data_IF_078409809253
#
_entry.id   IF_078409809253
#
_cell.length_a   1.000
_cell.length_b   1.000
_cell.length_c   1.000
_cell.angle_alpha   90.00
_cell.angle_beta   90.00
_cell.angle_gamma   90.00
#
_symmetry.space_group_name_H-M   'P 1'
#
loop_
_entity.id
_entity.type
_entity.pdbx_description
1 polymer ?
#
# COMPACT_ATOMS: atom_id res chain seq x y z
N UNK A 1 -18.17 -3.29 8.36
CA UNK A 1 -17.31 -3.61 7.19
C UNK A 1 -18.16 -3.94 5.80
N UNK A 2 -18.68 -5.58 6.03
CA UNK A 2 -19.45 -6.38 5.72
C UNK A 2 -20.28 -5.85 4.49
N UNK A 3 -21.03 -5.27 4.88
CA UNK A 3 -22.26 -4.70 4.25
C UNK A 3 -21.58 -3.78 3.53
N UNK A 4 -20.85 -2.80 3.45
CA UNK A 4 -20.11 -2.44 2.71
C UNK A 4 -19.50 -2.86 1.34
N UNK A 5 -19.09 -3.63 1.46
CA UNK A 5 -17.94 -4.66 0.63
C UNK A 5 -18.93 -4.89 -0.11
N UNK A 6 -20.19 -5.41 0.33
CA UNK A 6 -21.21 -6.00 -0.66
C UNK A 6 -22.07 -5.46 -1.33
N UNK A 7 -22.64 -4.24 -0.49
CA UNK A 7 -23.84 -3.25 -1.33
C UNK A 7 -23.20 -2.47 -2.74
N UNK A 8 -22.27 -2.47 -3.24
CA UNK A 8 -21.93 -2.04 -4.46
C UNK A 8 -22.38 -2.75 -5.97
N UNK A 9 -23.75 -2.69 -6.15
CA UNK A 9 -24.28 -3.48 -7.51
C UNK A 9 -22.95 -3.84 -8.39
N UNK A 10 -22.15 -2.92 -8.93
CA UNK A 10 -21.11 -2.72 -9.78
C UNK A 10 -19.65 -3.39 -9.30
N UNK A 11 -19.63 -3.65 -7.86
CA UNK A 11 -18.73 -4.02 -7.54
C UNK A 11 -18.74 -4.17 -6.09
N UNK A 12 -19.25 -5.68 -6.37
CA UNK A 12 -19.41 -6.67 -4.94
C UNK A 12 -18.05 -7.49 -4.89
N UNK A 13 -17.69 -7.92 -3.52
CA UNK A 13 -16.85 -8.97 -3.12
C UNK A 13 -16.71 -9.83 -2.20
N UNK A 14 -16.60 -10.95 -2.37
CA UNK A 14 -16.52 -11.93 -0.78
C UNK A 14 -15.90 -11.79 -0.31
N UNK A 15 -15.91 -12.08 1.26
CA UNK A 15 -15.41 -11.81 2.03
C UNK A 15 -15.38 -12.50 3.27
N UNK A 16 -14.49 -12.76 4.31
CA UNK A 16 -14.17 -13.67 5.95
C UNK A 16 -13.95 -12.62 6.54
N UNK A 17 -14.52 -13.13 7.88
CA UNK A 17 -14.41 -12.49 9.14
C UNK A 17 -13.64 -13.52 9.84
N UNK A 18 -12.73 -13.16 10.62
CA UNK A 18 -12.32 -13.37 11.71
C UNK A 18 -11.73 -12.30 13.22
N UNK A 19 -11.90 -12.63 14.66
CA UNK A 19 -10.99 -12.15 14.98
C UNK A 19 -9.59 -12.02 14.78
N UNK A 20 -8.88 -10.78 15.61
CA UNK A 20 -7.62 -10.81 15.69
C UNK A 20 -6.80 -11.82 16.63
N UNK A 21 -7.16 -12.64 17.44
CA UNK A 21 -6.48 -14.04 17.96
C UNK A 21 -6.80 -14.84 16.87
N UNK A 22 -7.58 -14.95 16.53
CA UNK A 22 -7.76 -16.19 15.59
C UNK A 22 -6.40 -15.76 14.55
N UNK A 23 -6.00 -14.66 14.04
CA UNK A 23 -5.28 -14.50 13.47
C UNK A 23 -3.53 -14.14 13.90
N UNK A 24 -3.47 -14.01 15.70
CA UNK A 24 -2.61 -13.93 16.19
C UNK A 24 -1.97 -15.72 16.86
N UNK A 25 -3.50 -16.20 17.08
CA UNK A 25 -2.82 -17.90 16.95
C UNK A 25 -2.67 -18.48 15.73
N UNK A 26 -2.72 -18.33 14.73
CA UNK A 26 -2.40 -18.88 13.46
C UNK A 26 -3.53 -19.91 12.96
N UNK A 27 -4.40 -19.01 13.46
CA UNK A 27 -6.44 -20.25 12.39
C UNK A 27 -6.52 -19.26 11.25
N UNK A 28 -6.01 -18.22 11.48
CA UNK A 28 -6.35 -17.73 9.99
C UNK A 28 -4.82 -16.43 9.60
N UNK A 29 -4.53 -16.95 8.30
CA UNK A 29 -3.21 -16.45 7.25
C UNK A 29 -3.71 -15.50 6.47
N UNK A 30 -3.14 -14.30 7.51
CA UNK A 30 -3.52 -12.84 6.22
C UNK A 30 -2.88 -13.18 4.64
N UNK A 31 -1.55 -13.99 4.66
CA UNK A 31 -1.08 -14.17 3.16
C UNK A 31 -2.33 -14.97 2.45
N UNK A 32 -3.67 -15.60 3.31
CA UNK A 32 -4.51 -16.49 2.31
C UNK A 32 -5.63 -14.68 1.37
N UNK A 33 -5.19 -13.86 1.53
CA UNK A 33 -6.39 -12.70 1.71
C UNK A 33 -5.47 -12.00 0.36
N UNK A 34 -5.75 -11.36 -0.48
CA UNK A 34 -5.87 -9.82 -1.06
C UNK A 34 -5.79 -8.50 -0.49
N UNK A 35 -6.43 -8.32 0.05
CA UNK A 35 -6.77 -7.24 0.93
C UNK A 35 -7.56 -7.93 2.29
N UNK A 36 -6.90 -7.05 3.15
CA UNK A 36 -7.13 -6.89 5.25
C UNK A 36 -7.72 -6.24 5.47
N UNK A 37 -9.20 -6.12 6.24
CA UNK A 37 -9.59 -4.66 6.53
C UNK A 37 -9.79 -5.40 7.99
N UNK A 38 -8.59 -4.02 8.68
CA UNK A 38 -8.48 -4.49 10.35
C UNK A 38 -9.37 -3.30 11.19
N UNK A 39 -10.42 -3.24 11.36
CA UNK A 39 -10.97 -2.54 12.37
C UNK A 39 -10.84 -2.92 13.63
N UNK A 40 -10.40 -1.15 14.32
CA UNK A 40 -9.99 -1.65 15.73
C UNK A 40 -11.21 -0.87 16.59
N UNK A 41 -12.36 0.01 15.93
CA UNK A 41 -12.78 0.57 16.68
C UNK A 41 -12.15 1.69 17.65
N UNK A 42 -12.76 1.78 18.74
CA UNK A 42 -12.22 2.83 20.24
C UNK A 42 -10.58 2.72 20.73
N UNK A 43 -10.25 1.01 20.09
CA UNK A 43 -9.14 0.57 21.15
C UNK A 43 -8.21 1.51 21.05
N UNK A 44 -7.15 1.91 21.97
CA UNK A 44 -6.34 2.57 22.34
C UNK A 44 -5.50 2.18 23.31
N UNK A 45 -4.83 2.94 24.15
CA UNK A 45 -3.74 2.16 25.52
C UNK A 45 -4.14 0.92 26.45
N UNK A 46 -5.32 1.20 26.81
CA UNK A 46 -5.98 0.12 27.54
C UNK A 46 -5.69 -1.01 27.31
N UNK A 47 -6.30 -1.21 25.89
CA UNK A 47 -7.19 -2.24 25.44
C UNK A 47 -6.09 -3.14 24.49
N UNK A 48 -4.61 -1.88 24.12
CA UNK A 48 -3.63 -2.15 23.35
C UNK A 48 -4.45 -2.47 21.67
N UNK A 49 -4.12 -1.46 20.69
CA UNK A 49 -4.28 -1.47 18.74
C UNK A 49 -3.79 -3.00 18.46
N UNK A 50 -2.79 -2.39 18.36
CA UNK A 50 -2.08 -3.20 17.61
C UNK A 50 -1.00 -3.86 18.47
N UNK A 51 -1.35 -5.23 19.11
CA UNK A 51 -0.11 -5.74 19.74
C UNK A 51 1.42 -6.25 19.33
N UNK A 52 2.60 -6.60 19.63
CA UNK A 52 3.61 -7.01 19.33
C UNK A 52 3.75 -7.85 18.15
N UNK A 53 3.04 -9.13 18.70
CA UNK A 53 2.67 -10.01 17.61
C UNK A 53 1.96 -9.49 16.25
N UNK A 54 0.77 -9.24 16.56
CA UNK A 54 -0.16 -8.32 15.25
C UNK A 54 0.53 -7.50 14.53
N UNK A 55 1.53 -6.39 14.99
CA UNK A 55 2.26 -5.85 14.25
C UNK A 55 3.73 -6.63 13.74
N UNK A 56 3.80 -7.98 13.49
CA UNK A 56 4.77 -8.92 13.24
C UNK A 56 4.16 -9.41 12.26
N UNK A 57 3.05 -9.84 12.71
CA UNK A 57 2.02 -10.87 11.17
C UNK A 57 1.80 -9.64 10.08
N UNK A 58 1.29 -8.52 10.12
CA UNK A 58 0.92 -7.66 9.55
C UNK A 58 2.15 -7.15 8.86
N UNK A 59 3.81 -6.75 9.35
CA UNK A 59 4.71 -5.91 8.56
C UNK A 59 5.15 -7.44 7.31
N UNK A 60 5.07 -8.71 8.21
CA UNK A 60 5.50 -9.65 6.77
C UNK A 60 4.28 -10.13 5.44
N UNK A 61 2.67 -9.23 6.47
CA UNK A 61 1.82 -10.03 4.79
C UNK A 61 2.30 -8.53 4.45
N UNK A 62 2.75 -7.36 5.10
CA UNK A 62 2.72 -5.78 4.09
C UNK A 62 4.39 -6.16 3.24
N UNK A 63 5.37 -7.02 3.74
CA UNK A 63 6.35 -7.06 3.18
C UNK A 63 6.30 -7.82 1.86
N UNK A 64 5.14 -8.49 1.30
CA UNK A 64 4.71 -8.89 0.51
C UNK A 64 3.60 -8.99 -0.51
N UNK A 65 4.30 -7.51 -0.47
CA UNK A 65 3.22 -6.89 -1.39
C UNK A 65 1.17 -7.09 -0.48
N UNK A 66 1.42 -7.13 0.56
CA UNK A 66 -0.09 -6.75 1.16
C UNK A 66 -0.77 -5.51 1.49
N UNK A 67 -2.25 -5.84 1.32
CA UNK A 67 -2.82 -4.56 0.63
C UNK A 67 -3.53 -4.40 2.35
N UNK A 68 -3.74 -3.36 2.93
CA UNK A 68 -4.67 -3.17 4.12
C UNK A 68 -5.32 -1.78 4.09
N UNK A 69 -6.53 -1.87 4.72
CA UNK A 69 -7.37 -0.89 5.13
C UNK A 69 -7.69 -1.07 6.68
N UNK A 70 -7.14 -0.06 7.27
CA UNK A 70 -7.19 -0.11 8.48
C UNK A 70 -8.22 1.08 9.43
N UNK A 71 -8.89 0.94 9.95
CA UNK A 71 -9.57 2.08 10.79
C UNK A 71 -9.74 2.08 12.30
N UNK A 72 -9.61 3.46 13.17
CA UNK A 72 -10.16 3.82 14.01
C UNK A 72 -9.97 4.52 14.91
N UNK A 73 -10.52 5.40 16.38
CA UNK A 73 -10.16 6.35 16.51
C UNK A 73 -8.87 6.62 17.51
N UNK A 74 -7.81 6.40 18.14
CA UNK A 74 -7.15 6.41 18.85
C UNK A 74 -5.79 5.99 18.36
N UNK A 75 -5.30 4.88 16.86
CA UNK A 75 -4.47 3.70 16.59
C UNK A 75 -3.04 4.70 16.60
N UNK A 76 -3.22 6.42 16.15
CA UNK A 76 -1.75 7.20 16.61
C UNK A 76 -1.55 7.50 18.21
N UNK A 77 -2.76 7.42 18.61
CA UNK A 77 -2.34 7.74 19.89
C UNK A 77 -1.43 6.88 21.01
N UNK A 78 -2.01 5.48 20.27
CA UNK A 78 -1.71 4.07 21.32
C UNK A 78 -0.50 4.12 20.71
N UNK A 79 0.10 4.21 19.22
CA UNK A 79 0.93 3.54 18.75
C UNK A 79 2.48 4.22 18.38
N UNK A 80 1.96 5.34 18.22
CA UNK A 80 2.87 6.64 17.54
C UNK A 80 3.45 7.81 18.97
N UNK A 81 2.41 8.13 19.69
CA UNK A 81 2.27 9.49 20.70
C UNK A 81 2.86 8.28 22.15
N UNK A 82 2.34 7.50 22.27
CA UNK A 82 2.37 6.65 23.44
C UNK A 82 3.53 5.30 23.51
N UNK A 83 3.04 5.04 22.02
CA UNK A 83 3.72 3.78 21.76
C UNK A 83 5.57 3.67 22.00
N UNK A 84 6.21 2.38 21.95
CA UNK A 84 7.54 2.27 21.63
C UNK A 84 8.08 2.71 20.56
N UNK A 85 9.80 2.26 20.79
CA UNK A 85 10.22 2.39 19.43
C UNK A 85 9.40 1.40 18.42
N UNK A 86 9.43 0.52 19.05
CA UNK A 86 9.11 -0.46 17.62
C UNK A 86 7.48 -0.27 16.97
N UNK A 87 6.84 0.25 18.08
CA UNK A 87 5.38 0.54 17.94
C UNK A 87 5.41 1.99 16.50
N UNK A 88 6.29 2.75 17.48
CA UNK A 88 6.20 4.09 16.37
C UNK A 88 6.68 3.73 14.72
N UNK A 89 7.88 2.36 15.01
CA UNK A 89 8.39 2.53 13.55
C UNK A 89 7.04 1.53 12.75
N UNK A 90 6.20 0.44 13.61
CA UNK A 90 5.52 -0.35 12.61
C UNK A 90 4.03 1.24 12.02
N UNK A 91 3.86 2.07 13.21
CA UNK A 91 3.10 2.95 12.76
C UNK A 91 3.71 3.73 10.82
N UNK A 92 4.62 4.25 11.48
CA UNK A 92 5.18 5.28 10.31
C UNK A 92 5.57 4.50 9.52
N UNK A 93 6.39 3.08 9.30
CA UNK A 93 6.88 2.75 8.09
C UNK A 93 5.71 1.74 7.66
N UNK A 94 5.21 0.83 8.15
CA UNK A 94 3.95 -0.01 7.77
C UNK A 94 2.60 0.84 7.49
N UNK A 95 1.87 1.42 8.52
CA UNK A 95 0.70 2.07 8.32
C UNK A 95 0.99 3.74 7.55
N UNK A 96 2.04 4.19 7.12
CA UNK A 96 2.44 5.47 6.74
C UNK A 96 1.99 6.60 7.31
N UNK A 97 1.83 6.85 8.63
CA UNK A 97 1.22 7.79 8.85
C UNK A 97 2.06 8.75 10.66
N UNK A 98 1.86 9.78 10.73
CA UNK A 98 2.22 10.30 12.08
C UNK A 98 0.97 10.89 12.81
N UNK A 99 1.30 10.92 14.49
CA UNK A 99 0.28 11.46 15.28
C UNK A 99 0.46 12.98 15.05
N UNK A 100 -0.75 13.83 15.29
CA UNK A 100 -0.72 15.18 15.67
C UNK A 100 -1.35 15.87 16.44
N UNK A 101 -2.50 15.20 16.74
CA UNK A 101 -3.16 15.46 17.65
C UNK A 101 -4.49 14.58 18.04
N UNK A 102 -4.62 14.70 19.51
CA UNK A 102 -5.51 13.12 19.87
C UNK A 102 -6.99 13.21 19.63
N UNK A 103 -7.46 14.41 19.47
CA UNK A 103 -8.72 14.42 18.74
C UNK A 103 -9.18 15.75 17.79
N UNK A 104 -9.88 15.47 16.80
CA UNK A 104 -10.17 16.58 15.73
C UNK A 104 -11.01 17.84 15.91
N UNK A 105 -11.78 16.94 17.07
CA UNK A 105 -12.87 18.34 17.45
C UNK A 105 -14.14 18.18 16.79
N UNK A 106 -13.93 17.31 16.14
CA UNK A 106 -15.06 17.03 14.47
C UNK A 106 -15.62 15.86 14.39
N UNK A 107 -16.81 15.63 14.22
CA UNK A 107 -17.63 14.42 13.58
C UNK A 107 -17.48 14.55 11.93
N UNK A 108 -16.97 15.80 11.27
CA UNK A 108 -16.83 15.65 9.66
C UNK A 108 -15.92 15.75 8.66
N UNK A 109 -16.21 14.91 8.12
CA UNK A 109 -14.84 14.60 7.17
C UNK A 109 -15.40 15.04 5.53
N UNK A 110 -13.85 14.86 4.47
CA UNK A 110 -14.13 15.27 3.10
C UNK A 110 -13.05 14.24 2.56
N UNK A 111 -13.60 13.79 0.96
CA UNK A 111 -12.37 13.65 0.20
C UNK A 111 -11.02 14.58 0.24
N UNK A 112 -9.52 14.46 -0.17
CA UNK A 112 -8.63 14.85 -0.19
C UNK A 112 -8.32 14.96 -1.56
N UNK A 113 -8.19 16.29 -2.41
CA UNK A 113 -7.76 16.23 -3.78
C UNK A 113 -6.52 15.49 -4.08
N UNK A 114 -6.63 15.13 -4.80
CA UNK A 114 -5.62 13.70 -5.54
C UNK A 114 -5.17 12.37 -4.96
N UNK A 115 -6.62 12.29 -3.54
CA UNK A 115 -6.80 11.17 -2.98
C UNK A 115 -7.24 9.76 -3.47
N UNK A 116 -7.34 8.78 -3.15
CA UNK A 116 -8.36 7.83 -3.21
C UNK A 116 -9.78 8.16 -3.08
N UNK A 117 -9.87 8.81 -2.08
CA UNK A 117 -11.10 9.29 -1.81
C UNK A 117 -11.67 10.79 -2.54
N UNK A 118 -10.78 11.48 -3.36
CA UNK A 118 -11.24 12.57 -4.32
C UNK A 118 -12.75 12.33 -4.64
N UNK A 119 -13.22 13.82 -4.83
CA UNK A 119 -14.46 14.24 -4.99
C UNK A 119 -15.75 13.63 -4.54
N UNK A 120 -14.93 13.09 -3.32
CA UNK A 120 -16.20 12.23 -2.23
C UNK A 120 -16.45 13.59 -1.38
N UNK A 121 -17.79 13.97 -1.22
CA UNK A 121 -18.30 15.01 -0.34
C UNK A 121 -18.13 15.23 1.23
N UNK A 122 -18.86 16.16 1.43
CA UNK A 122 -18.50 16.16 2.84
C UNK A 122 -19.37 15.23 3.80
N UNK A 123 -18.70 14.56 4.58
CA UNK A 123 -19.56 13.16 5.31
C UNK A 123 -19.30 13.25 7.07
N UNK A 124 -20.11 13.03 7.55
CA UNK A 124 -19.67 12.72 9.22
C UNK A 124 -19.92 11.40 9.53
N UNK A 125 -18.83 11.25 10.58
CA UNK A 125 -19.31 9.58 11.62
C UNK A 125 -19.97 10.25 12.85
N UNK A 126 -20.40 9.10 13.48
CA UNK A 126 -21.39 9.41 14.47
C UNK A 126 -20.87 10.18 15.92
N UNK A 127 -21.46 10.84 16.41
CA UNK A 127 -21.29 11.67 17.73
C UNK A 127 -22.55 11.25 18.75
N UNK A 128 -22.53 9.77 18.86
CA UNK A 128 -23.21 9.27 19.91
C UNK A 128 -24.77 9.35 19.48
N UNK A 129 -25.24 9.85 18.86
CA UNK A 129 -26.60 10.34 18.25
C UNK A 129 -27.05 9.61 17.06
N UNK A 130 -26.22 8.80 16.23
CA UNK A 130 -26.35 8.09 14.97
C UNK A 130 -26.69 6.55 14.82
N UNK A 131 -26.49 6.24 16.58
CA UNK A 131 -27.29 4.65 16.42
C UNK A 131 -25.42 3.82 16.63
N UNK A 132 -24.96 4.08 16.21
CA UNK A 132 -23.40 3.52 16.89
C UNK A 132 -23.20 3.79 18.32
N UNK A 133 -22.09 5.10 18.52
CA UNK A 133 -21.24 5.50 19.71
C UNK A 133 -20.95 6.34 19.32
N UNK A 134 -20.43 7.81 20.24
CA UNK A 134 -19.57 8.40 20.39
C UNK A 134 -18.21 8.19 20.12
N UNK A 135 -17.56 8.86 19.06
CA UNK A 135 -16.39 9.21 18.93
C UNK A 135 -15.79 9.59 19.59
N UNK A 136 -14.81 8.96 20.58
CA UNK A 136 -14.43 10.10 21.71
C UNK A 136 -12.86 10.99 21.24
N UNK A 137 -12.15 10.38 20.71
CA UNK A 137 -10.85 10.49 20.69
C UNK A 137 -9.97 10.53 18.43
N UNK A 138 -11.03 10.90 17.94
CA UNK A 138 -10.67 10.91 16.40
C UNK A 138 -9.34 11.59 16.13
N UNK A 139 -7.80 10.48 16.21
CA UNK A 139 -6.88 10.87 15.72
C UNK A 139 -6.89 12.22 14.54
N UNK A 140 -6.20 12.65 14.48
CA UNK A 140 -5.40 13.95 13.55
C UNK A 140 -3.93 13.18 13.35
N UNK A 141 -4.00 13.07 11.66
CA UNK A 141 -3.07 12.19 11.25
C UNK A 141 -2.27 13.45 10.24
N UNK A 142 -0.81 12.92 10.00
CA UNK A 142 0.09 13.44 8.95
C UNK A 142 0.89 12.00 8.29
N UNK A 143 1.38 12.34 7.05
CA UNK A 143 2.09 11.55 6.31
C UNK A 143 3.67 11.35 6.63
N UNK A 144 4.13 9.80 6.95
CA UNK A 144 5.10 9.72 7.22
C UNK A 144 6.49 9.90 6.84
N UNK A 145 6.43 9.92 5.52
CA UNK A 145 7.17 9.97 3.87
C UNK A 145 6.66 10.53 2.96
N UNK A 146 7.71 10.40 1.93
CA UNK A 146 7.15 10.37 0.53
C UNK A 146 6.21 9.41 -0.26
N UNK A 147 6.21 8.39 0.08
CA UNK A 147 5.03 7.01 0.43
C UNK A 147 3.49 7.03 0.20
N UNK A 148 3.53 8.27 1.42
CA UNK A 148 2.13 8.38 2.32
C UNK A 148 1.97 9.78 1.76
N UNK A 149 0.34 9.88 1.25
CA UNK A 149 -0.32 11.10 1.32
C UNK A 149 -1.85 11.38 1.97
N UNK A 150 -2.08 12.61 1.93
CA UNK A 150 -3.55 12.37 2.59
C UNK A 150 -4.35 11.71 1.75
N UNK A 151 -5.74 11.62 2.34
CA UNK A 151 -6.91 10.86 1.73
C UNK A 151 -8.16 11.53 1.97
N UNK A 152 -8.23 12.12 3.46
CA UNK A 152 -9.16 12.21 3.91
C UNK A 152 -8.80 13.32 4.77
N UNK A 153 -9.59 14.74 5.02
CA UNK A 153 -9.55 15.89 5.52
C UNK A 153 -10.55 15.28 6.69
N UNK A 154 -10.44 16.29 7.71
CA UNK A 154 -11.40 16.09 8.60
C UNK A 154 -11.82 17.37 8.16
N UNK A 155 -13.16 18.10 8.72
CA UNK A 155 -14.21 19.49 7.86
C UNK A 155 -13.80 20.71 8.57
N UNK A 156 -12.94 20.30 9.66
CA UNK A 156 -12.24 21.62 10.36
C UNK A 156 -11.01 21.72 10.09
N UNK A 157 -10.68 23.15 9.97
CA UNK A 157 -9.32 23.49 9.80
C UNK A 157 -8.02 22.73 9.33
N UNK A 158 -8.69 21.80 8.24
CA UNK A 158 -8.05 21.00 6.88
C UNK A 158 -7.00 19.89 7.69
N UNK A 159 -7.71 19.66 8.96
CA UNK A 159 -6.84 18.32 10.23
C UNK A 159 -7.09 17.32 8.92
N UNK A 160 -5.74 16.04 9.18
CA UNK A 160 -5.74 15.05 8.35
C UNK A 160 -6.69 14.18 9.28
N UNK A 161 -7.56 13.19 8.32
CA UNK A 161 -8.70 12.22 8.38
C UNK A 161 -7.94 10.95 8.46
N UNK A 162 -7.07 10.91 7.05
CA UNK A 162 -6.69 9.54 6.23
C UNK A 162 -6.09 9.52 5.72
N UNK A 163 -4.84 8.11 5.60
CA UNK A 163 -3.92 8.38 5.20
C UNK A 163 -3.89 7.25 4.09
N UNK A 164 -3.11 7.53 3.16
CA UNK A 164 -3.09 6.28 1.91
C UNK A 164 -1.60 5.96 1.46
N UNK A 165 -0.75 4.86 1.35
CA UNK A 165 0.30 4.95 1.30
C UNK A 165 0.51 3.73 -0.04
N UNK A 166 1.39 4.29 -0.56
CA UNK A 166 1.93 3.31 -1.89
C UNK A 166 3.61 2.82 -1.38
N UNK A 167 3.95 1.51 -1.07
CA UNK A 167 5.24 0.89 -0.61
C UNK A 167 5.16 0.04 -1.69
N UNK A 168 6.17 0.10 -2.28
CA UNK A 168 6.21 -0.97 -3.83
C UNK A 168 4.99 -1.74 -3.87
N UNK A 169 4.76 -3.16 -3.86
CA UNK A 169 3.25 -3.81 -4.23
C UNK A 169 2.45 -3.72 -3.00
N UNK A 170 2.79 -3.21 -2.39
CA UNK A 170 2.01 -2.69 -0.92
C UNK A 170 1.51 -1.27 -0.90
N UNK A 171 0.17 -1.40 -0.27
CA UNK A 171 -0.81 -0.70 -0.15
C UNK A 171 -1.90 -0.32 1.46
N UNK A 172 -1.60 0.81 2.04
CA UNK A 172 -2.15 1.41 3.07
C UNK A 172 -3.66 2.22 3.03
N UNK A 173 -4.57 2.19 3.33
CA UNK A 173 -5.50 2.99 4.13
C UNK A 173 -5.74 2.90 5.47
N UNK A 174 -5.43 4.31 5.66
CA UNK A 174 -5.43 4.18 7.61
C UNK A 174 -6.28 5.64 7.91
N UNK A 175 -7.47 5.01 8.23
CA UNK A 175 -8.42 6.27 9.07
C UNK A 175 -8.29 6.69 10.35
N UNK A 176 -8.34 7.78 10.44
CA UNK A 176 -8.27 8.62 12.23
C UNK A 176 -9.51 8.21 12.74
N UNK A 177 -10.71 7.59 12.40
CA UNK A 177 -11.59 7.05 12.82
C UNK A 177 -11.96 6.12 12.16
N UNK A 178 -12.88 5.52 13.28
CA UNK A 178 -13.50 4.14 13.58
C UNK A 178 -14.84 3.66 11.77
N UNK A 179 -14.21 3.58 10.69
CA UNK A 179 -14.95 3.12 9.47
C UNK A 179 -16.12 2.94 9.73
N UNK A 180 -16.71 2.31 10.64
CA UNK A 180 -18.51 1.90 10.76
C UNK A 180 -19.08 2.57 11.29
N UNK A 181 -18.88 3.49 12.35
CA UNK A 181 -19.21 4.82 12.90
C UNK A 181 -20.00 5.74 11.46
N UNK A 182 -19.34 5.89 10.28
CA UNK A 182 -20.20 6.35 9.23
C UNK A 182 -21.64 6.06 8.91
N UNK A 183 -22.59 6.68 9.94
CA UNK A 183 -24.04 6.29 9.86
C UNK A 183 -24.63 5.99 8.66
N UNK A 184 -24.34 7.28 7.30
CA UNK A 184 -24.68 7.15 5.79
C UNK A 184 -24.42 5.83 5.48
N UNK A 185 -25.11 4.51 4.88
CA UNK A 185 -24.81 3.88 4.61
C UNK A 185 -24.37 3.60 2.78
N UNK A 186 -24.96 4.83 1.90
CA UNK A 186 -24.54 4.85 1.24
C UNK A 186 -22.67 5.62 0.69
N UNK A 187 -22.90 6.74 1.73
CA UNK A 187 -21.14 6.97 1.90
C UNK A 187 -20.57 6.18 2.53
N UNK A 188 -20.68 5.27 3.44
CA UNK A 188 -19.98 3.98 3.73
C UNK A 188 -19.61 3.30 2.86
N UNK A 189 -20.74 2.85 1.56
CA UNK A 189 -20.50 1.60 0.67
C UNK A 189 -19.52 2.83 -0.20
N UNK A 190 -19.77 3.64 -0.77
CA UNK A 190 -18.79 4.38 -1.55
C UNK A 190 -17.61 4.58 -1.27
N UNK A 191 -17.11 5.11 0.24
CA UNK A 191 -15.77 4.93 0.37
C UNK A 191 -15.03 3.54 0.43
N UNK A 192 -15.79 2.44 1.23
CA UNK A 192 -15.05 0.94 1.32
C UNK A 192 -14.82 0.74 -0.54
N UNK A 193 -16.02 1.44 -1.25
CA UNK A 193 -15.54 0.27 -2.61
C UNK A 193 -14.39 1.72 -3.37
N UNK A 194 -14.19 2.65 -2.78
CA UNK A 194 -13.18 3.45 -3.48
C UNK A 194 -12.09 3.14 -3.24
N UNK A 195 -11.68 2.55 -1.64
CA UNK A 195 -10.56 1.99 -0.81
C UNK A 195 -10.58 0.60 -1.20
N UNK A 196 -10.94 -0.33 -1.61
CA UNK A 196 -11.34 -1.27 -2.48
C UNK A 196 -10.61 -1.32 -3.75
N UNK A 197 -11.02 -0.64 -4.69
CA UNK A 197 -10.49 -0.32 -5.80
C UNK A 197 -9.10 0.19 -6.06
N UNK A 198 -8.40 1.11 -5.09
CA UNK A 198 -7.41 1.58 -4.80
C UNK A 198 -6.26 0.13 -4.54
N UNK A 199 -6.66 0.06 -3.11
CA UNK A 199 -6.24 -1.51 -2.38
C UNK A 199 -6.24 -3.04 -3.23
N UNK A 200 -7.19 -3.25 -4.62
CA UNK A 200 -7.07 -4.22 -5.25
C UNK A 200 -6.28 -3.76 -6.92
N UNK A 201 -6.14 -2.11 -7.09
CA UNK A 201 -5.58 -1.92 -8.31
C UNK A 201 -4.49 -2.49 -8.60
N UNK A 202 -5.05 -3.01 -9.89
CA UNK A 202 -3.68 -4.10 -10.65
C UNK A 202 -2.22 -3.71 -9.74
N UNK A 203 -1.21 -4.16 -9.52
CA UNK A 203 0.14 -3.81 -9.28
C UNK A 203 1.32 -3.58 -10.60
N UNK A 204 1.29 -2.52 -11.05
CA UNK A 204 1.71 -1.47 -12.28
C UNK A 204 3.28 -2.68 -12.59
N UNK A 205 3.62 -3.47 -11.51
CA UNK A 205 4.61 -4.60 -11.62
C UNK A 205 4.25 -5.86 -10.89
N UNK A 206 4.45 -6.81 -11.28
CA UNK A 206 3.96 -8.42 -10.52
C UNK A 206 4.99 -9.04 -10.94
N UNK A 207 5.72 -9.83 -9.81
CA UNK A 207 6.31 -10.82 -9.91
C UNK A 207 6.45 -12.06 -8.61
N UNK A 208 7.26 -12.74 -8.72
CA UNK A 208 7.27 -13.30 -7.57
C UNK A 208 8.28 -13.04 -6.90
N UNK A 209 8.12 -13.49 -4.99
CA UNK A 209 9.17 -12.70 -4.27
C UNK A 209 10.64 -13.81 -4.15
N UNK A 210 10.18 -15.09 -4.27
CA UNK A 210 11.07 -16.32 -3.95
C UNK A 210 11.05 -17.28 -4.88
N UNK A 211 12.15 -17.31 -5.49
CA UNK A 211 12.56 -18.52 -6.37
C UNK A 211 14.17 -19.26 -6.22
N UNK A 212 13.66 -20.68 -6.81
CA UNK A 212 14.94 -21.61 -6.35
C UNK A 212 16.00 -21.13 -7.90
N UNK A 213 17.15 -21.81 -7.60
CA UNK A 213 17.89 -21.39 -8.85
C UNK A 213 17.86 -22.91 -9.91
N UNK A 214 17.84 -21.93 -10.84
CA UNK A 214 17.70 -22.39 -12.01
C UNK A 214 15.85 -22.22 -12.61
N UNK A 215 14.95 -21.63 -11.38
CA UNK A 215 13.85 -21.21 -11.73
C UNK A 215 13.48 -19.76 -12.86
N UNK A 216 12.53 -19.48 -13.18
CA UNK A 216 12.42 -18.23 -13.76
C UNK A 216 11.33 -17.71 -13.16
N UNK A 217 11.01 -16.25 -13.36
CA UNK A 217 10.47 -15.09 -12.51
C UNK A 217 9.77 -14.32 -13.77
N UNK A 218 9.15 -14.96 -13.70
CA UNK A 218 7.84 -14.13 -15.00
C UNK A 218 7.19 -12.65 -14.37
N UNK A 219 7.91 -11.48 -15.21
CA UNK A 219 7.31 -9.98 -14.52
C UNK A 219 6.31 -9.83 -15.80
N UNK A 220 5.14 -9.61 -15.12
CA UNK A 220 4.15 -8.31 -15.39
C UNK A 220 4.18 -6.81 -15.56
N UNK A 221 4.21 -6.08 -16.37
CA UNK A 221 3.89 -4.48 -16.16
C UNK A 221 2.14 -4.33 -16.27
N UNK A 222 1.59 -3.44 -15.63
CA UNK A 222 0.44 -3.31 -15.76
C UNK A 222 -0.31 -1.55 -15.61
N UNK A 223 -0.10 -0.85 -17.07
CA UNK A 223 0.10 0.09 -16.96
C UNK A 223 -1.19 0.83 -17.95
N UNK A 224 -2.74 0.73 -17.55
CA UNK A 224 -3.84 0.35 -18.54
C UNK A 224 -3.80 2.35 -19.67
N UNK A 225 -3.24 3.20 -18.17
CA UNK A 225 -3.26 4.28 -18.88
C UNK A 225 -2.09 4.83 -19.52
N UNK A 226 -1.38 4.24 -19.81
CA UNK A 226 -0.13 4.31 -21.13
C UNK A 226 -0.17 3.24 -21.74
N UNK A 227 -0.93 2.60 -22.09
CA UNK A 227 -0.40 1.89 -23.63
C UNK A 227 0.41 2.42 -25.16
N UNK A 228 0.89 1.28 -25.13
CA UNK A 228 1.86 1.80 -26.30
C UNK A 228 3.14 2.89 -26.03
N UNK A 229 2.97 3.03 -24.65
CA UNK A 229 4.70 3.78 -23.85
C UNK A 229 5.56 2.83 -23.59
N UNK A 230 6.71 3.06 -23.80
CA UNK A 230 7.67 2.32 -23.61
C UNK A 230 8.00 1.45 -21.73
N UNK A 231 8.21 0.69 -21.38
CA UNK A 231 8.72 0.30 -19.93
C UNK A 231 10.59 0.28 -20.01
N UNK A 232 10.74 0.54 -19.09
CA UNK A 232 12.03 -0.21 -18.71
C UNK A 232 12.36 -0.43 -17.02
N UNK A 233 12.81 -2.20 -17.14
CA UNK A 233 12.83 -2.41 -15.83
C UNK A 233 14.47 -2.55 -15.49
N UNK A 234 14.54 -2.73 -14.18
CA UNK A 234 16.00 -2.69 -14.21
C UNK A 234 16.24 -3.73 -12.52
N UNK A 235 17.08 -4.09 -12.20
CA UNK A 235 18.08 -4.79 -10.69
C UNK A 235 18.80 -4.31 -10.30
N UNK A 236 18.59 -3.84 -8.81
CA UNK A 236 19.85 -3.97 -7.71
C UNK A 236 19.71 -4.22 -6.27
N UNK A 237 21.08 -4.56 -5.92
CA UNK A 237 21.20 -4.73 -4.91
C UNK A 237 20.77 -3.86 -3.21
N UNK A 238 20.02 -2.78 -3.38
CA UNK A 238 19.68 -1.53 -2.75
C UNK A 238 18.58 -0.73 -3.70
N UNK A 239 17.76 -0.22 -2.35
CA UNK A 239 16.45 1.08 -2.87
C UNK A 239 16.89 1.82 -2.58
N UNK A 240 17.67 2.16 -1.78
CA UNK A 240 18.50 3.36 -0.94
C UNK A 240 20.00 3.94 -0.48
N UNK A 241 20.39 4.94 -1.50
CA UNK A 241 18.87 6.41 -1.60
C UNK A 241 17.88 6.29 -3.01
N UNK A 242 17.89 5.59 -3.90
CA UNK A 242 17.56 5.41 -5.33
C UNK A 242 17.85 6.24 -6.23
N UNK A 243 17.54 6.34 -7.44
CA UNK A 243 18.02 7.45 -8.49
C UNK A 243 16.79 8.39 -8.72
N UNK A 244 17.06 9.85 -8.06
CA UNK A 244 16.32 10.79 -8.65
C UNK A 244 16.10 11.48 -9.60
N UNK A 245 15.10 11.59 -10.10
CA UNK A 245 14.73 12.20 -11.40
C UNK A 245 13.87 13.80 -11.26
N UNK A 246 13.47 14.81 -12.59
CA UNK A 246 12.96 15.62 -12.20
C UNK A 246 11.59 15.56 -11.55
N UNK A 247 11.17 16.44 -10.57
CA UNK A 247 9.67 16.66 -9.99
C UNK A 247 9.77 15.61 -8.91
N UNK A 248 11.17 15.77 -8.22
CA UNK A 248 11.36 15.40 -6.85
C UNK A 248 10.89 13.70 -6.69
N UNK A 249 10.70 13.19 -7.78
CA UNK A 249 10.28 11.51 -8.07
C UNK A 249 11.55 10.51 -7.80
N UNK A 250 11.42 9.90 -7.18
CA UNK A 250 12.96 8.72 -7.28
C UNK A 250 12.25 7.47 -7.33
N UNK A 251 13.30 6.75 -8.23
CA UNK A 251 13.25 5.53 -8.98
C UNK A 251 14.00 4.51 -7.15
N UNK A 252 13.27 3.43 -7.12
CA UNK A 252 13.97 2.43 -5.96
C UNK A 252 14.43 1.91 -6.12
N UNK A 253 15.78 2.19 -6.90
CA UNK A 253 16.66 1.23 -7.17
C UNK A 253 18.50 2.25 -7.07
N UNK A 254 19.48 1.25 -6.89
CA UNK A 254 20.61 2.08 -7.05
C UNK A 254 21.19 1.79 -8.05
N UNK A 255 22.41 2.67 -8.90
CA UNK A 255 22.98 2.62 -10.20
C UNK A 255 24.30 1.71 -9.58
N UNK A 256 24.31 0.07 -9.23
CA UNK A 256 25.26 -0.77 -8.90
C UNK A 256 25.60 -1.87 -9.91
N UNK A 257 26.60 -2.69 -9.90
CA UNK A 257 26.55 -3.70 -10.93
C UNK A 257 25.49 -4.06 -11.86
N UNK A 258 24.85 -4.64 -10.46
CA UNK A 258 23.41 -5.47 -11.07
C UNK A 258 22.61 -4.54 -11.84
N UNK A 259 22.79 -3.36 -11.34
CA UNK A 259 21.64 -2.24 -12.32
C UNK A 259 22.38 -2.21 -13.57
N UNK A 260 23.48 -2.13 -13.80
CA UNK A 260 24.15 -1.88 -15.31
C UNK A 260 24.25 -3.33 -15.72
N UNK A 261 24.15 -4.46 -15.17
CA UNK A 261 23.86 -5.94 -15.75
C UNK A 261 22.44 -6.02 -16.45
N UNK A 262 21.43 -5.50 -15.44
CA UNK A 262 19.84 -5.33 -15.95
C UNK A 262 19.59 -4.93 -17.51
N UNK A 263 20.32 -4.22 -18.37
CA UNK A 263 20.05 -4.01 -19.43
C UNK A 263 21.10 -4.77 -20.45
N UNK A 264 21.80 -5.66 -20.12
CA UNK A 264 22.86 -6.24 -20.99
C UNK A 264 21.58 -7.56 -21.86
N UNK A 265 21.05 -7.16 -23.01
CA UNK A 265 20.45 -7.95 -23.95
C UNK A 265 21.29 -9.35 -24.09
N UNK A 266 22.32 -9.70 -23.53
CA UNK A 266 23.30 -11.04 -23.84
C UNK A 266 23.30 -11.76 -22.91
N UNK A 267 22.77 -11.31 -21.01
CA UNK A 267 23.15 -11.75 -20.35
C UNK A 267 22.55 -13.49 -19.95
N UNK A 268 21.72 -13.86 -20.35
CA UNK A 268 20.89 -14.77 -19.81
C UNK A 268 20.03 -14.94 -19.07
N UNK A 269 19.94 -14.11 -18.02
CA UNK A 269 19.09 -13.66 -17.11
C UNK A 269 18.04 -12.46 -16.77
N UNK A 270 18.20 -11.26 -17.21
CA UNK A 270 17.21 -10.53 -17.42
C UNK A 270 16.54 -10.54 -19.02
N UNK A 271 15.31 -10.90 -19.21
CA UNK A 271 14.46 -11.45 -20.47
C UNK A 271 13.44 -9.71 -20.86
N UNK A 272 13.65 -9.08 -21.77
CA UNK A 272 12.90 -8.21 -22.16
C UNK A 272 12.62 -7.26 -21.14
N UNK A 273 13.46 -6.62 -20.29
CA UNK A 273 13.76 -5.70 -19.39
C UNK A 273 13.37 -4.41 -19.90
N UNK A 274 13.29 -3.74 -21.03
CA UNK A 274 12.70 -3.19 -21.88
C UNK A 274 11.70 -3.66 -23.15
N UNK A 275 10.69 -2.57 -23.17
CA UNK A 275 9.72 -3.30 -24.50
C UNK A 275 8.51 -1.98 -24.53
N UNK A 276 7.83 -2.50 -25.20
CA UNK A 276 6.50 -1.59 -25.59
C UNK A 276 5.14 -2.24 -24.36
N UNK A 277 4.31 -1.37 -24.38
CA UNK A 277 3.22 -1.68 -23.36
C UNK A 277 2.25 -2.04 -24.58
N UNK A 278 1.77 -3.05 -24.41
CA UNK A 278 0.29 -3.34 -25.65
C UNK A 278 -0.89 -1.80 -25.44
N UNK A 279 -2.11 -2.43 -26.26
CA UNK A 279 -2.93 -1.85 -26.37
C UNK A 279 -3.93 -1.46 -24.78
N UNK A 280 -3.67 -2.38 -24.17
CA UNK A 280 -4.20 -2.80 -22.72
C UNK A 280 -3.37 -2.23 -21.23
N UNK A 281 -2.09 -1.74 -22.53
CA UNK A 281 -1.05 -1.45 -21.33
C UNK A 281 -0.45 -1.85 -20.74
N UNK A 282 -0.22 -3.45 -20.78
CA UNK A 282 0.24 -4.00 -20.77
C UNK A 282 1.84 -4.76 -21.05
N UNK A 283 2.91 -4.98 -20.51
CA UNK A 283 4.23 -5.62 -20.92
C UNK A 283 4.61 -6.72 -20.33
N UNK A 284 5.56 -7.75 -20.61
CA UNK A 284 6.37 -9.05 -19.73
C UNK A 284 7.51 -8.98 -19.52
N UNK A 285 8.29 -9.16 -18.94
CA UNK A 285 9.47 -9.59 -18.23
C UNK A 285 9.71 -10.64 -17.51
N UNK A 286 11.19 -11.52 -18.02
CA UNK A 286 11.18 -12.41 -17.08
C UNK A 286 12.40 -12.57 -16.86
N UNK A 287 12.95 -13.15 -15.55
CA UNK A 287 14.19 -13.13 -15.08
C UNK A 287 14.46 -14.41 -14.77
N UNK A 288 15.66 -15.09 -15.58
CA UNK A 288 16.50 -16.53 -15.38
C UNK A 288 17.07 -16.63 -14.60
N UNK A 289 16.96 -17.51 -13.10
CA UNK A 289 18.21 -17.67 -12.26
C UNK A 289 18.79 -19.15 -12.57
N UNK A 290 20.02 -18.33 -13.23
CA UNK A 290 21.14 -19.41 -13.16
C UNK A 290 21.18 -21.32 -12.28
N UNK A 291 21.02 -22.11 -12.94
CA UNK A 291 21.34 -23.11 -12.35
C UNK A 291 22.60 -23.52 -11.88
N UNK A 292 23.05 -22.82 -11.19
CA UNK A 292 24.21 -22.50 -10.13
C UNK A 292 23.86 -22.57 -8.76
N UNK A 293 24.71 -23.43 -8.08
CA UNK A 293 24.54 -22.83 -6.27
C UNK A 293 25.24 -21.63 -5.97
N UNK A 294 26.24 -20.75 -6.80
CA UNK A 294 26.76 -19.97 -6.07
C UNK A 294 25.38 -18.56 -6.01
N UNK A 295 24.38 -18.91 -6.49
CA UNK A 295 23.26 -17.70 -6.69
C UNK A 295 22.07 -18.40 -5.53
N UNK A 296 22.49 -19.12 -4.54
CA UNK A 296 21.58 -19.37 -3.74
C UNK A 296 22.15 -18.24 -2.59
N UNK A 297 20.70 -17.90 -1.97
CA UNK A 297 21.17 -16.83 -0.79
C UNK A 297 21.14 -15.54 -1.17
N UNK A 298 20.99 -15.59 -3.01
CA UNK A 298 21.18 -13.83 -3.21
C UNK A 298 19.95 -13.06 -3.06
N UNK A 299 20.09 -12.11 -2.74
CA UNK A 299 18.59 -11.14 -2.61
C UNK A 299 18.93 -9.83 -3.58
N UNK A 300 17.84 -9.23 -4.32
CA UNK A 300 17.64 -8.13 -4.81
C UNK A 300 16.54 -8.00 -5.50
N UNK A 301 16.66 -6.16 -5.39
CA UNK A 301 15.38 -5.68 -5.81
C UNK A 301 14.93 -5.12 -7.09
N UNK A 302 14.05 -5.35 -7.92
CA UNK A 302 14.20 -5.23 -9.14
C UNK A 302 12.31 -4.17 -9.28
N UNK A 303 12.79 -2.98 -9.85
CA UNK A 303 11.90 -1.87 -9.87
C UNK A 303 12.14 -1.39 -11.52
N UNK A 304 11.23 -0.55 -12.13
CA UNK A 304 11.04 0.58 -13.45
C UNK A 304 10.45 1.57 -13.82
N UNK A 305 10.38 1.71 -14.83
CA UNK A 305 9.50 3.30 -14.93
C UNK A 305 9.00 2.91 -16.42
N UNK A 306 7.58 3.35 -17.06
CA UNK A 306 7.35 3.90 -18.03
C UNK A 306 8.11 5.23 -18.31
N UNK A 307 8.55 5.45 -20.14
CA UNK A 307 8.47 6.40 -20.69
C UNK A 307 7.43 7.48 -21.28
N UNK A 308 7.72 8.40 -21.19
CA UNK A 308 6.93 9.75 -22.00
C UNK A 308 7.75 10.20 -23.35
N UNK A 309 7.30 10.68 -24.35
CA UNK A 309 8.02 10.97 -25.17
C UNK A 309 7.36 12.62 -25.57
N UNK A 310 8.06 13.59 -24.74
CA UNK A 310 7.96 14.61 -24.94
C UNK A 310 9.06 15.98 -24.60
N UNK A 311 9.43 17.09 -25.17
CA UNK A 311 10.41 16.30 -26.89
C UNK A 311 11.48 15.57 -26.80
N UNK A 312 11.76 14.91 -25.71
CA UNK A 312 12.84 14.17 -25.15
C UNK A 312 11.89 13.14 -24.96
N UNK A 313 12.96 11.85 -24.44
CA UNK A 313 12.58 10.83 -23.31
C UNK A 313 12.04 11.62 -22.25
N UNK A 314 11.33 11.32 -21.34
CA UNK A 314 11.49 11.66 -19.82
C UNK A 314 10.29 10.57 -18.91
N UNK A 315 10.80 10.19 -17.64
CA UNK A 315 10.31 9.28 -16.67
C UNK A 315 8.70 9.75 -16.97
N UNK A 316 7.79 8.34 -16.75
CA UNK A 316 6.65 7.97 -16.94
C UNK A 316 6.03 7.98 -15.51
N UNK A 317 4.92 7.06 -15.26
CA UNK A 317 4.93 6.45 -14.15
C UNK A 317 6.54 5.85 -13.48
N UNK A 318 6.84 5.74 -12.32
CA UNK A 318 7.80 4.74 -11.51
C UNK A 318 6.70 3.82 -11.13
N UNK A 319 7.38 2.39 -11.30
CA UNK A 319 7.08 1.14 -10.45
C UNK A 319 7.49 0.88 -9.74
N UNK A 320 6.16 0.41 -8.77
CA UNK A 320 7.69 -0.06 -7.49
C UNK A 320 8.19 -0.99 -7.45
N UNK A 321 9.20 -1.46 -6.27
CA UNK A 321 10.07 -2.34 -6.41
C UNK A 321 9.68 -3.58 -5.98
N UNK A 322 10.34 -4.80 -6.36
CA UNK A 322 10.22 -6.01 -5.82
C UNK A 322 11.00 -6.76 -5.26
N UNK A 323 11.10 -7.30 -4.01
CA UNK A 323 12.33 -8.61 -3.55
C UNK A 323 12.24 -9.57 -3.98
N UNK A 324 13.46 -10.18 -4.80
CA UNK A 324 13.81 -11.25 -5.26
C UNK A 324 14.47 -12.06 -4.70
N UNK A 325 14.17 -13.14 -3.71
CA UNK A 325 15.31 -13.83 -2.99
C UNK A 325 15.59 -15.40 -3.54
N UNK A 326 16.37 -15.48 -3.85
CA UNK A 326 16.89 -16.54 -4.28
C UNK A 326 17.33 -17.86 -3.72
N UNK A 327 16.89 -19.38 -3.85
CA UNK A 327 16.70 -20.73 -2.61
C UNK A 327 17.45 -21.68 -3.19
#
# INVERSE_FOLDING_TARGET
HGDAIRRNAEFSLGFDAASNEAVLKGGVSLSAYRVVCWALGEESTADETFSSGEQALVRSYMQRGGRLFVSGAEIAWDLDSRGSAADKAFYRDVLGARYVRDDAVTYGFLGANGGVFAALGPASFDNGSGGTYDVDYPDVLAPSDSKSSTCLFYSTGGQVAGIQRIDGPSRVVNLGFPFETIGNVAVRADLMRRALRFLLAPRSLEMASIVSTGGRVPITVDLPQEAGRIYVLAASTATNPGIPFPGGKTLPLNPDPLFALSFGQTNGVFHRFAGLLDASGRGSAEIRIPSDPRFRGLRFFVSGLSLVRQPVLAPGSLLPWYVVQVR
#
